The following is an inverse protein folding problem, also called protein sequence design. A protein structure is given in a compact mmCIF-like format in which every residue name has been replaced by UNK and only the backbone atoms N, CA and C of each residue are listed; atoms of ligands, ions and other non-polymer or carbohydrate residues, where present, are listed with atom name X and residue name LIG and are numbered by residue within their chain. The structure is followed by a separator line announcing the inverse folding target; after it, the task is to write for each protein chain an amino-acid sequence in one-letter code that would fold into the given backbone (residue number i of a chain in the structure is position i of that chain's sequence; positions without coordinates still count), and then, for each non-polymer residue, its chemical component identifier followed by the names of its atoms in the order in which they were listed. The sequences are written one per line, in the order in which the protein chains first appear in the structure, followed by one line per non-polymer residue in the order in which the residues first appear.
data_IF_546957228283
#
_entry.id   IF_546957228283
#
_cell.length_a   1.000
_cell.length_b   1.000
_cell.length_c   1.000
_cell.angle_alpha   90.00
_cell.angle_beta   90.00
_cell.angle_gamma   90.00
#
_symmetry.space_group_name_H-M   'P 1'
#
loop_
_entity.id
_entity.type
_entity.pdbx_description
1 polymer ?
#
# COMPACT_ATOMS: atom_id res chain seq x y z
N UNK A 1 9.10 -21.07 -21.09
CA UNK A 1 8.35 -21.09 -20.07
C UNK A 1 7.15 -20.12 -19.44
N UNK A 2 5.73 -20.36 -19.01
CA UNK A 2 4.89 -18.65 -18.85
C UNK A 2 5.87 -18.78 -17.49
N UNK A 3 5.87 -17.45 -17.12
CA UNK A 3 6.01 -17.31 -15.84
C UNK A 3 4.48 -17.29 -15.14
N UNK A 4 4.17 -18.42 -14.03
CA UNK A 4 2.86 -18.40 -13.63
C UNK A 4 2.94 -17.55 -12.20
N UNK A 5 2.19 -16.60 -12.31
CA UNK A 5 2.22 -16.31 -10.86
C UNK A 5 1.90 -17.21 -9.77
N UNK A 6 2.91 -17.70 -9.21
CA UNK A 6 2.93 -18.59 -8.11
C UNK A 6 2.55 -18.41 -6.40
N UNK A 7 2.27 -17.40 -6.36
CA UNK A 7 1.55 -16.90 -5.08
C UNK A 7 0.80 -15.32 -5.53
N UNK A 8 -0.39 -15.14 -4.56
CA UNK A 8 -1.05 -14.26 -4.58
C UNK A 8 -0.48 -12.58 -4.49
N UNK A 9 -0.52 -12.12 -5.73
CA UNK A 9 0.14 -10.86 -5.74
C UNK A 9 -0.25 -9.66 -4.94
N UNK A 10 -1.18 -9.59 -4.13
CA UNK A 10 -1.87 -8.91 -3.05
C UNK A 10 -0.74 -8.99 -2.01
N UNK A 11 -0.17 -10.09 -1.83
CA UNK A 11 0.74 -9.89 -0.79
C UNK A 11 2.19 -9.49 -0.58
N UNK A 12 2.26 -8.74 -1.89
CA UNK A 12 3.68 -7.93 -2.36
C UNK A 12 3.10 -6.96 -2.62
N UNK A 13 2.18 -6.13 -2.19
CA UNK A 13 2.22 -4.84 -2.72
C UNK A 13 2.06 -3.97 -1.37
N UNK A 14 2.55 -2.98 -1.19
CA UNK A 14 2.90 -2.22 -0.12
C UNK A 14 2.92 -0.43 -1.23
N UNK A 15 2.26 1.04 -0.11
CA UNK A 15 2.34 2.22 -0.62
C UNK A 15 3.61 3.02 0.60
N UNK A 16 4.08 3.53 -0.65
CA UNK A 16 4.77 4.52 -0.25
C UNK A 16 4.84 6.32 -0.82
N UNK A 17 4.53 7.18 -0.23
CA UNK A 17 3.70 8.14 -0.45
C UNK A 17 5.07 8.90 -1.35
N UNK A 18 6.26 9.01 -0.74
CA UNK A 18 7.02 10.20 -1.03
C UNK A 18 6.29 11.50 -0.68
N UNK A 19 5.92 11.52 0.51
CA UNK A 19 5.96 13.00 1.51
C UNK A 19 7.23 13.37 1.93
N UNK A 20 7.05 14.76 1.63
CA UNK A 20 8.41 15.39 1.56
C UNK A 20 9.70 15.18 0.92
N UNK A 21 9.34 14.31 0.06
CA UNK A 21 10.37 13.40 -0.92
C UNK A 21 10.86 13.93 -2.11
N UNK A 22 9.93 15.76 -2.49
CA UNK A 22 10.60 16.31 -3.68
C UNK A 22 9.85 16.00 -4.96
N UNK A 23 8.36 14.94 -4.69
CA UNK A 23 7.91 15.06 -6.08
C UNK A 23 7.04 16.24 -6.91
N UNK A 24 7.12 16.02 -8.00
CA UNK A 24 6.30 17.32 -8.58
C UNK A 24 5.20 17.70 -8.28
N UNK A 25 3.56 16.07 -7.82
CA UNK A 25 2.81 16.75 -7.24
C UNK A 25 2.32 15.54 -6.59
N UNK A 26 1.23 15.81 -5.71
CA UNK A 26 0.45 14.58 -4.96
C UNK A 26 -0.65 14.41 -5.80
N UNK A 27 -1.40 13.39 -4.95
CA UNK A 27 -2.97 12.96 -5.69
C UNK A 27 -3.79 13.86 -5.43
N UNK A 28 -4.86 14.56 -6.67
CA UNK A 28 -5.59 15.65 -6.40
C UNK A 28 -6.29 15.20 -5.10
N UNK A 29 -6.18 16.50 -3.76
CA UNK A 29 -7.44 16.48 -2.61
C UNK A 29 -6.38 15.76 -1.97
N UNK A 30 -4.85 15.19 -1.59
CA UNK A 30 -4.28 15.08 -0.74
C UNK A 30 -2.83 16.25 -0.45
N UNK A 31 -2.50 16.47 0.56
CA UNK A 31 -1.68 17.46 1.10
C UNK A 31 -0.74 16.51 1.88
N UNK A 32 -1.31 15.89 3.24
CA UNK A 32 0.04 15.09 3.90
C UNK A 32 -0.25 13.84 4.20
N UNK A 33 0.52 13.04 5.14
CA UNK A 33 -0.02 12.17 5.25
C UNK A 33 -0.92 12.19 6.61
N UNK A 34 -1.82 13.28 6.72
CA UNK A 34 -3.22 13.49 7.33
C UNK A 34 -4.10 13.05 6.79
N UNK A 35 -3.88 13.31 5.16
CA UNK A 35 -4.90 12.49 4.36
C UNK A 35 -5.57 10.87 4.28
N UNK A 36 -4.45 10.12 4.71
CA UNK A 36 -4.41 8.82 4.13
C UNK A 36 -5.63 8.18 4.24
N UNK A 37 -6.56 8.45 5.24
CA UNK A 37 -7.90 8.27 5.53
C UNK A 37 -8.99 8.33 4.11
N UNK A 38 -8.28 9.32 3.62
CA UNK A 38 -9.58 9.83 1.88
C UNK A 38 -8.78 8.10 1.11
N UNK A 39 -7.82 7.72 1.74
CA UNK A 39 -7.44 6.91 0.28
C UNK A 39 -7.82 5.81 0.74
N UNK A 40 -7.87 5.09 1.95
CA UNK A 40 -8.63 4.59 2.51
C UNK A 40 -10.29 4.19 2.00
N UNK A 41 -10.66 5.57 2.58
CA UNK A 41 -12.24 5.93 1.81
C UNK A 41 -12.17 5.31 0.09
N UNK A 42 -11.57 5.73 -0.74
CA UNK A 42 -11.12 5.28 -2.02
C UNK A 42 -11.23 4.00 -2.20
N UNK A 43 -10.41 2.65 -1.53
CA UNK A 43 -10.24 1.93 -1.26
C UNK A 43 -11.42 1.23 -0.89
N UNK A 44 -11.98 1.74 0.27
CA UNK A 44 -13.52 0.71 0.46
C UNK A 44 -14.69 0.83 -0.59
N UNK A 45 -14.35 2.44 -0.61
CA UNK A 45 -15.62 2.45 -1.94
C UNK A 45 -15.26 1.42 -3.49
N UNK A 46 -14.02 1.66 -3.84
CA UNK A 46 -13.54 0.42 -4.67
C UNK A 46 -13.81 -1.09 -4.13
N UNK A 47 -14.46 -1.36 -3.40
CA UNK A 47 -15.23 -2.44 -2.57
C UNK A 47 -13.56 -3.61 -2.21
N UNK A 48 -12.61 -2.95 -2.27
CA UNK A 48 -11.13 -4.17 -1.48
C UNK A 48 -11.64 -4.73 -0.23
N UNK A 49 -11.01 -5.42 -0.11
CA UNK A 49 -11.45 -6.44 1.22
C UNK A 49 -11.17 -5.55 2.34
N UNK A 50 -11.70 -5.51 3.64
CA UNK A 50 -10.86 -5.05 4.90
C UNK A 50 -8.88 -5.46 4.91
N UNK A 51 -9.07 -6.91 5.21
CA UNK A 51 -7.88 -7.40 4.98
C UNK A 51 -6.42 -7.00 4.05
N UNK A 52 -7.55 -6.90 3.00
CA UNK A 52 -6.16 -6.14 1.89
C UNK A 52 -5.69 -5.10 2.29
N UNK A 53 -6.57 -3.83 2.99
CA UNK A 53 -6.47 -2.40 2.90
C UNK A 53 -5.63 -2.88 4.16
N UNK A 54 -5.92 -3.49 5.55
CA UNK A 54 -4.72 -3.78 6.48
C UNK A 54 -3.56 -4.08 6.11
N UNK A 55 -3.40 -4.98 5.02
CA UNK A 55 -2.18 -5.65 4.44
C UNK A 55 -1.04 -4.65 3.91
N UNK A 56 -1.59 -3.64 2.96
CA UNK A 56 -0.97 -2.62 2.36
C UNK A 56 -0.66 -1.84 3.24
N UNK A 57 -1.51 -1.56 4.02
CA UNK A 57 -1.20 -0.58 5.03
C UNK A 57 0.13 -1.01 5.89
N UNK A 58 0.43 -2.34 6.16
CA UNK A 58 1.72 -2.34 6.93
C UNK A 58 1.91 -3.80 7.22
N UNK A 59 0.86 -4.89 6.92
CA UNK A 59 0.92 -5.75 6.98
C UNK A 59 1.68 -6.78 6.05
N UNK A 60 1.99 -6.32 4.69
CA UNK A 60 3.17 -6.96 3.98
C UNK A 60 4.10 -6.61 4.14
N UNK A 61 4.72 -5.09 4.63
CA UNK A 61 5.68 -4.63 4.79
C UNK A 61 6.55 -4.96 6.23
N UNK A 62 5.65 -5.40 6.92
CA UNK A 62 6.10 -6.30 8.61
C UNK A 62 6.59 -7.45 7.92
N UNK A 63 5.62 -8.27 7.55
CA UNK A 63 6.22 -9.58 6.98
C UNK A 63 7.75 -9.86 6.60
N UNK A 64 7.74 -8.59 5.66
CA UNK A 64 9.07 -8.53 4.53
C UNK A 64 10.11 -8.29 6.05
N UNK A 65 10.01 -7.23 6.65
CA UNK A 65 10.74 -6.98 7.17
C UNK A 65 11.56 -7.95 8.27
N UNK A 66 10.37 -8.48 9.13
CA UNK A 66 10.85 -9.93 10.01
C UNK A 66 11.80 -11.13 9.58
N UNK A 67 11.56 -11.08 8.15
CA UNK A 67 12.66 -11.82 7.28
C UNK A 67 14.00 -11.54 7.35
N UNK A 68 13.96 -10.32 7.31
CA UNK A 68 15.20 -9.19 6.86
C UNK A 68 15.90 -8.43 8.39
N UNK A 69 15.35 -8.53 8.92
CA UNK A 69 15.74 -7.92 10.60
C UNK A 69 16.67 -8.65 11.11
N UNK A 70 17.89 -8.17 11.50
CA UNK A 70 18.71 -8.40 12.67
C UNK A 70 18.35 -9.75 13.80
#
# INVERSE_FOLDING_TARGET
AAMGIVEDPWKHLSFGSDFDGGISSLPTGMRSGADLPKLTQAMMDAGWPTQRIIDVYGGNFLRAWERVRP
#
